data_IF_449489992362
#
_entry.id   IF_449489992362
#
_cell.length_a   1.000
_cell.length_b   1.000
_cell.length_c   1.000
_cell.angle_alpha   90.00
_cell.angle_beta   90.00
_cell.angle_gamma   90.00
#
_symmetry.space_group_name_H-M   'P 1'
#
loop_
_entity.id
_entity.type
_entity.pdbx_description
1 polymer ?
#
# COMPACT_ATOMS: atom_id res chain seq x y z
N UNK A 1 -23.92 8.95 26.34
CA UNK A 1 -23.33 7.76 25.81
C UNK A 1 -22.24 8.15 24.64
N UNK A 2 -20.87 8.51 24.77
CA UNK A 2 -19.94 9.26 24.20
C UNK A 2 -19.69 8.13 22.99
N UNK A 3 -19.98 8.30 21.69
CA UNK A 3 -19.55 7.31 20.31
C UNK A 3 -17.80 7.73 20.68
N UNK A 4 -17.27 6.83 20.14
CA UNK A 4 -15.72 6.87 20.41
C UNK A 4 -15.62 7.76 18.72
N UNK A 5 -14.32 8.08 18.38
CA UNK A 5 -14.07 9.16 17.29
C UNK A 5 -13.46 7.55 16.49
N UNK A 6 -14.09 7.17 15.31
CA UNK A 6 -13.56 6.38 14.77
C UNK A 6 -12.42 7.30 14.24
N UNK A 7 -11.28 6.57 14.27
CA UNK A 7 -10.16 7.18 14.00
C UNK A 7 -9.64 6.84 12.55
N UNK A 8 -10.09 8.16 11.61
CA UNK A 8 -9.92 8.07 10.31
C UNK A 8 -8.49 7.46 9.79
N UNK A 9 -7.81 6.72 10.09
CA UNK A 9 -6.37 6.17 9.74
C UNK A 9 -5.69 4.90 9.91
N UNK A 10 -6.63 4.29 11.41
CA UNK A 10 -6.27 2.86 11.03
C UNK A 10 -6.79 1.76 10.40
N UNK A 11 -8.48 2.09 10.14
CA UNK A 11 -9.25 1.41 9.61
C UNK A 11 -8.60 1.01 7.95
N UNK A 12 -7.62 2.39 7.48
CA UNK A 12 -7.24 2.36 6.19
C UNK A 12 -6.19 1.34 6.53
N UNK A 13 -5.48 1.46 7.24
CA UNK A 13 -4.28 0.57 7.15
C UNK A 13 -4.38 -1.39 7.55
N UNK A 14 -5.45 -1.29 8.08
CA UNK A 14 -5.99 -2.55 8.68
C UNK A 14 -6.51 -3.01 7.12
N UNK A 15 -7.50 -2.83 7.05
CA UNK A 15 -8.17 -3.21 5.51
C UNK A 15 -7.02 -3.22 4.60
N UNK A 16 -6.03 -2.48 4.46
CA UNK A 16 -5.16 -2.68 3.34
C UNK A 16 -3.96 -4.52 3.86
N UNK A 17 -4.01 -3.93 4.72
CA UNK A 17 -2.99 -5.58 5.36
C UNK A 17 -4.23 -6.68 5.06
N UNK A 18 -5.02 -6.83 5.32
CA UNK A 18 -6.45 -7.68 4.74
C UNK A 18 -6.14 -7.80 3.31
N UNK A 19 -6.52 -6.86 2.55
CA UNK A 19 -6.26 -6.84 1.13
C UNK A 19 -5.09 -7.23 0.33
N UNK A 20 -3.88 -7.25 0.86
CA UNK A 20 -2.40 -8.23 0.60
C UNK A 20 -2.36 -9.56 1.12
N UNK A 21 -3.08 -9.22 2.25
CA UNK A 21 -2.82 -10.82 2.91
C UNK A 21 -4.20 -11.75 1.89
N UNK A 22 -5.04 -11.25 1.80
CA UNK A 22 -5.97 -12.17 0.73
C UNK A 22 -5.49 -12.44 -0.65
N UNK A 23 -4.81 -11.80 -1.68
CA UNK A 23 -3.68 -11.51 -2.40
C UNK A 23 -2.43 -12.50 -2.32
N UNK A 24 -2.53 -12.82 -1.46
CA UNK A 24 -1.09 -13.63 -1.01
C UNK A 24 -1.69 -14.72 -0.90
N UNK A 25 -2.80 -15.55 -0.20
CA UNK A 25 -3.53 -16.09 0.41
C UNK A 25 -4.10 -16.76 -1.36
N UNK A 26 -4.60 -16.16 -2.07
CA UNK A 26 -5.18 -16.27 -2.99
C UNK A 26 -3.92 -17.19 -4.32
N UNK A 27 -3.15 -16.42 -4.31
CA UNK A 27 -2.02 -16.52 -5.48
C UNK A 27 -1.41 -17.96 -4.45
N UNK A 28 -1.18 -18.04 -3.61
CA UNK A 28 -0.36 -19.40 -3.12
C UNK A 28 -1.45 -20.93 -2.61
N UNK A 29 -2.70 -20.27 -3.06
CA UNK A 29 -4.12 -21.40 -3.21
C UNK A 29 -4.07 -21.58 -4.80
N UNK A 30 -3.57 -20.90 -5.50
CA UNK A 30 -4.08 -21.65 -7.03
C UNK A 30 -2.50 -22.38 -6.85
N UNK A 31 -1.21 -22.24 -6.79
CA UNK A 31 -0.20 -22.82 -6.88
C UNK A 31 -0.50 -24.13 -5.89
N UNK A 32 -0.95 -24.68 -4.81
CA UNK A 32 -1.81 -25.32 -4.49
C UNK A 32 -2.21 -26.33 -5.17
N UNK A 33 -3.39 -25.90 -5.59
CA UNK A 33 -4.60 -26.28 -6.39
C UNK A 33 -3.33 -27.11 -8.14
N UNK A 34 -2.96 -26.48 -8.61
CA UNK A 34 -2.49 -26.64 -9.47
C UNK A 34 -0.91 -27.81 -8.71
N UNK A 35 -0.23 -27.66 -8.17
CA UNK A 35 0.40 -28.90 -7.49
C UNK A 35 0.01 -30.14 -7.30
N UNK A 36 -1.41 -30.06 -6.71
CA UNK A 36 -2.42 -31.11 -6.32
C UNK A 36 -2.89 -31.98 -7.65
N UNK A 37 -2.61 -30.62 -8.92
CA UNK A 37 -3.04 -31.39 -10.11
C UNK A 37 -2.14 -31.95 -11.49
N UNK A 38 -1.58 -31.18 -11.22
CA UNK A 38 0.01 -31.90 -11.85
C UNK A 38 1.01 -32.83 -11.28
N UNK A 39 0.83 -32.55 -9.93
CA UNK A 39 1.50 -34.09 -9.07
C UNK A 39 2.98 -33.23 -8.91
N UNK A 40 3.09 -31.74 -8.95
CA UNK A 40 4.87 -31.30 -9.19
C UNK A 40 5.04 -30.99 -7.73
N UNK A 41 4.35 -31.95 -6.89
CA UNK A 41 4.16 -31.76 -5.58
C UNK A 41 6.58 -30.97 -4.46
N UNK A 42 6.49 -29.45 -4.38
CA UNK A 42 5.19 -28.34 -4.12
C UNK A 42 5.71 -27.78 -4.76
N UNK A 43 6.27 -27.60 -6.16
CA UNK A 43 7.29 -26.45 -7.09
C UNK A 43 6.22 -25.50 -7.02
N UNK A 44 5.23 -25.40 -8.06
CA UNK A 44 4.60 -24.13 -8.05
C UNK A 44 3.89 -23.64 -6.66
N UNK A 45 3.70 -24.15 -5.55
CA UNK A 45 3.45 -23.04 -4.56
C UNK A 45 4.55 -22.58 -4.16
N UNK A 46 5.66 -22.90 -3.98
CA UNK A 46 6.99 -21.92 -3.46
C UNK A 46 7.15 -21.17 -4.82
N UNK A 47 7.15 -21.13 -6.19
CA UNK A 47 7.02 -20.35 -6.75
C UNK A 47 6.17 -19.35 -6.84
N UNK A 48 4.82 -19.55 -6.67
CA UNK A 48 3.79 -18.50 -6.50
C UNK A 48 3.94 -17.70 -4.94
N UNK A 49 4.17 -18.68 -3.77
CA UNK A 49 4.19 -17.81 -2.77
C UNK A 49 5.66 -16.71 -2.70
N UNK A 50 6.68 -17.37 -3.40
CA UNK A 50 7.77 -15.97 -3.74
C UNK A 50 6.91 -14.79 -4.50
N UNK A 51 6.32 -15.00 -6.01
CA UNK A 51 5.81 -13.82 -6.27
C UNK A 51 5.03 -13.26 -5.58
N UNK A 52 3.70 -13.89 -4.85
CA UNK A 52 3.06 -13.45 -3.31
C UNK A 52 4.42 -12.10 -2.76
N UNK A 53 5.11 -12.74 -2.35
CA UNK A 53 6.09 -11.93 -1.03
C UNK A 53 6.59 -10.61 -1.82
N UNK A 54 7.13 -11.05 -3.34
CA UNK A 54 7.65 -9.52 -3.89
C UNK A 54 6.62 -8.80 -4.84
N UNK A 55 5.49 -9.23 -4.61
CA UNK A 55 4.14 -8.40 -5.12
C UNK A 55 3.73 -7.53 -3.60
N UNK A 56 3.96 -8.02 -2.72
CA UNK A 56 3.60 -7.50 -1.61
C UNK A 56 4.32 -6.50 -1.21
N UNK A 57 6.23 -6.43 -1.70
CA UNK A 57 7.03 -5.96 -1.52
C UNK A 57 6.70 -4.79 -2.05
N UNK A 58 7.05 -4.79 -3.16
CA UNK A 58 6.88 -4.31 -4.71
C UNK A 58 5.70 -3.19 -4.01
N UNK A 59 4.37 -3.80 -3.68
CA UNK A 59 3.22 -2.87 -3.23
C UNK A 59 3.69 -1.58 -2.24
N UNK A 60 4.47 -2.29 -1.04
CA UNK A 60 5.09 -1.16 -0.20
C UNK A 60 5.87 -0.09 -0.84
N UNK A 61 6.82 -0.36 -2.00
CA UNK A 61 7.60 0.46 -2.40
C UNK A 61 6.98 1.44 -3.23
N UNK A 62 6.19 1.48 -4.52
CA UNK A 62 5.63 2.05 -4.93
C UNK A 62 4.80 2.95 -4.48
N UNK A 63 3.97 2.49 -3.14
CA UNK A 63 3.34 3.50 -2.21
C UNK A 63 4.04 4.46 -1.60
N UNK A 64 5.56 4.19 -0.92
CA UNK A 64 6.33 4.75 -0.48
C UNK A 64 6.90 6.13 -1.34
N UNK A 65 6.88 5.44 -2.53
CA UNK A 65 7.39 6.92 -3.76
C UNK A 65 6.45 7.69 -3.91
N UNK A 66 5.12 7.29 -4.07
CA UNK A 66 3.80 7.91 -4.58
C UNK A 66 3.57 8.88 -3.59
N UNK A 67 3.63 8.60 -1.92
CA UNK A 67 3.60 9.11 -0.58
C UNK A 67 4.43 10.27 -0.62
N UNK A 68 5.93 10.45 -1.29
CA UNK A 68 6.59 11.59 -1.23
C UNK A 68 6.12 12.45 -2.82
N UNK A 69 5.69 11.99 -3.47
CA UNK A 69 5.09 12.74 -4.83
C UNK A 69 3.96 13.49 -3.89
N UNK A 70 3.10 13.24 -2.92
CA UNK A 70 2.36 13.80 -2.47
C UNK A 70 2.68 15.27 -1.55
N UNK A 71 3.74 15.00 -0.84
CA UNK A 71 3.74 15.63 0.12
C UNK A 71 4.63 16.77 -0.72
N UNK A 72 5.34 16.61 -1.78
CA UNK A 72 6.37 17.72 -2.72
C UNK A 72 5.08 19.03 -3.55
N UNK A 73 3.86 17.86 -4.17
CA UNK A 73 2.87 18.47 -4.39
C UNK A 73 2.38 19.48 -3.45
N UNK A 74 1.97 19.42 -2.36
CA UNK A 74 1.40 20.00 -0.99
C UNK A 74 2.35 20.73 -0.82
N UNK A 75 3.55 20.92 -0.50
CA UNK A 75 4.51 21.99 -0.65
C UNK A 75 4.44 22.91 -1.54
N UNK A 76 4.79 22.45 -3.12
CA UNK A 76 4.15 23.19 -3.84
C UNK A 76 2.99 24.31 -3.89
N UNK A 77 2.33 23.68 -3.38
CA UNK A 77 1.04 24.45 -3.69
C UNK A 77 1.18 25.27 -2.37
N UNK A 78 1.77 25.00 -1.02
CA UNK A 78 2.05 25.70 0.28
C UNK A 78 3.09 26.72 -0.23
N UNK A 79 3.95 26.48 -0.49
CA UNK A 79 4.71 27.31 -1.40
C UNK A 79 4.62 28.81 -2.27
N UNK A 80 3.02 28.14 -2.92
CA UNK A 80 3.17 29.41 -3.76
C UNK A 80 2.13 29.93 -3.32
N UNK A 81 1.18 29.83 -2.06
CA UNK A 81 0.59 30.73 -0.72
C UNK A 81 0.98 31.59 0.02
N UNK A 82 2.61 31.86 0.06
CA UNK A 82 3.10 33.01 0.39
C UNK A 82 3.48 33.90 -0.84
N UNK A 83 2.45 34.97 -0.46
CA UNK A 83 2.56 36.50 -1.10
C UNK A 83 3.65 36.47 -0.47
N UNK A 84 4.55 37.10 -0.87
CA UNK A 84 5.62 37.64 -0.18
C UNK A 84 4.60 39.44 -0.15
N UNK A 85 4.12 39.72 0.87
CA UNK A 85 4.27 40.75 1.50
C UNK A 85 5.63 41.85 2.06
N UNK A 86 5.77 42.12 0.47
CA UNK A 86 7.03 43.41 0.59
C UNK A 86 6.67 44.13 -0.04
N UNK A 87 6.39 45.47 0.50
CA UNK A 87 5.99 46.93 0.26
C UNK A 87 4.22 46.64 0.95
N UNK A 88 3.90 47.49 1.84
CA UNK A 88 4.00 48.83 2.25
C UNK A 88 3.27 49.07 3.03
N UNK A 89 4.23 50.12 4.52
CA UNK A 89 3.95 51.00 5.23
C UNK A 89 5.36 51.38 5.78
N UNK A 90 5.92 52.43 5.41
CA UNK A 90 6.91 53.49 6.18
C UNK A 90 5.89 54.96 6.17
#
# INVERSE_FOLDING_TARGET
>A
MKTSPNSPRTDDTANRGIESALAVVVLAGIGFVLDRWLGTTPLLTIVFTIVAAVGVFASLKYRYVESMDRLEAERLESGRRRPIATEENS
#
